data_IF_621584397412
#
_entry.id   IF_621584397412
#
_cell.length_a   1.000
_cell.length_b   1.000
_cell.length_c   1.000
_cell.angle_alpha   90.00
_cell.angle_beta   90.00
_cell.angle_gamma   90.00
#
_symmetry.space_group_name_H-M   'P 1'
#
loop_
_entity.id
_entity.type
_entity.pdbx_description
1 polymer ?
#
# COMPACT_ATOMS: atom_id res chain seq x y z
N UNK A 1 -9.63 43.42 -21.72
CA UNK A 1 -8.39 43.56 -22.17
C UNK A 1 -8.53 43.33 -20.17
N UNK A 2 -8.83 44.21 -19.41
CA UNK A 2 -8.94 43.77 -17.66
C UNK A 2 -8.67 42.67 -17.35
N UNK A 3 -9.76 41.93 -17.84
CA UNK A 3 -10.26 40.64 -17.00
C UNK A 3 -9.00 39.80 -17.51
N UNK A 4 -8.86 39.39 -18.34
CA UNK A 4 -7.69 38.37 -18.81
C UNK A 4 -6.30 38.40 -18.01
N UNK A 5 -5.60 40.01 -17.67
CA UNK A 5 -4.62 40.49 -16.68
C UNK A 5 -5.21 39.92 -15.45
N UNK A 6 -6.35 40.24 -14.87
CA UNK A 6 -7.02 39.40 -13.60
C UNK A 6 -6.58 37.94 -13.38
N UNK A 7 -7.58 37.15 -14.13
CA UNK A 7 -7.17 35.91 -14.41
C UNK A 7 -5.67 35.30 -14.48
N UNK A 8 -4.36 35.79 -15.47
CA UNK A 8 -3.41 35.54 -15.21
C UNK A 8 -2.98 36.10 -13.86
N UNK A 9 -3.03 37.17 -13.41
CA UNK A 9 -2.92 37.13 -12.15
C UNK A 9 -3.08 36.28 -10.81
N UNK A 10 -4.01 35.85 -10.88
CA UNK A 10 -4.75 35.19 -10.09
C UNK A 10 -4.12 33.65 -10.28
N UNK A 11 -3.51 33.16 -11.25
CA UNK A 11 -3.16 31.40 -11.75
C UNK A 11 -1.95 31.76 -11.40
N UNK A 12 -1.20 32.76 -11.88
CA UNK A 12 0.24 33.17 -11.43
C UNK A 12 0.49 33.18 -10.05
N UNK A 13 -0.08 33.95 -8.88
CA UNK A 13 -0.50 33.71 -7.60
C UNK A 13 -0.57 32.49 -7.20
N UNK A 14 -1.73 31.86 -7.79
CA UNK A 14 -2.13 30.27 -7.28
C UNK A 14 -1.01 29.43 -7.53
N UNK A 15 0.00 29.37 -9.00
CA UNK A 15 1.26 28.69 -8.91
C UNK A 15 2.61 29.06 -8.52
N UNK A 16 2.86 30.39 -7.60
CA UNK A 16 3.34 31.03 -6.61
C UNK A 16 3.36 30.84 -5.33
N UNK A 17 2.64 30.01 -4.96
CA UNK A 17 1.53 29.96 -4.17
C UNK A 17 1.67 28.71 -4.00
N UNK A 18 1.43 27.70 -4.55
CA UNK A 18 1.83 26.55 -4.65
C UNK A 18 2.91 25.89 -4.64
N UNK A 19 4.47 26.49 -5.82
CA UNK A 19 5.36 26.19 -5.66
C UNK A 19 6.58 26.67 -4.72
N UNK A 20 5.69 28.06 -3.94
CA UNK A 20 6.38 27.93 -2.58
C UNK A 20 6.14 27.25 -1.84
N UNK A 21 4.89 26.76 -1.42
CA UNK A 21 4.04 25.23 -0.90
C UNK A 21 5.34 24.25 -0.89
N UNK A 22 5.24 24.51 -2.55
CA UNK A 22 6.34 22.70 -2.47
C UNK A 22 7.60 22.61 -2.22
N UNK A 23 8.39 24.25 -2.38
CA UNK A 23 9.60 24.74 -2.03
C UNK A 23 9.81 24.79 -0.57
N UNK A 24 8.78 25.56 0.72
CA UNK A 24 8.88 25.50 2.25
C UNK A 24 8.83 23.70 2.58
N UNK A 25 8.05 22.79 1.66
CA UNK A 25 7.68 21.60 2.38
C UNK A 25 8.97 20.88 2.11
N UNK A 26 9.80 20.95 0.82
CA UNK A 26 11.04 20.03 0.44
C UNK A 26 12.01 20.22 1.81
N UNK A 27 12.40 21.75 2.47
CA UNK A 27 12.86 21.83 3.72
C UNK A 27 12.22 21.57 5.09
N UNK A 28 10.53 22.06 4.98
CA UNK A 28 9.89 21.56 6.05
C UNK A 28 10.41 19.59 6.81
N UNK A 29 11.18 19.62 7.50
CA UNK A 29 11.51 18.27 8.17
C UNK A 29 10.26 17.26 7.91
N UNK A 30 10.88 16.36 7.54
CA UNK A 30 11.15 14.86 8.45
C UNK A 30 9.84 15.06 9.42
N UNK A 31 8.46 14.93 9.13
CA UNK A 31 7.63 14.93 10.59
C UNK A 31 6.33 14.61 10.06
N UNK A 32 6.06 13.66 11.30
CA UNK A 32 4.55 12.74 10.79
C UNK A 32 3.47 13.47 10.37
N UNK A 33 3.75 14.87 10.84
CA UNK A 33 2.20 15.85 10.49
C UNK A 33 1.94 15.90 9.10
N UNK A 34 0.16 15.70 9.45
CA UNK A 34 -0.57 15.09 8.50
C UNK A 34 -0.90 16.70 7.99
N UNK A 35 -0.97 16.63 6.71
CA UNK A 35 -1.87 18.08 5.26
C UNK A 35 -2.89 17.25 5.19
N UNK A 36 -3.35 16.02 5.22
CA UNK A 36 -4.82 15.78 4.42
C UNK A 36 -5.68 15.35 5.71
N UNK A 37 -5.74 15.23 6.84
CA UNK A 37 -6.53 14.59 7.63
C UNK A 37 -6.48 15.65 9.01
N UNK A 38 -5.10 16.20 9.49
CA UNK A 38 -4.88 17.65 10.28
C UNK A 38 -4.56 17.09 11.83
N UNK A 39 -4.47 15.70 12.14
CA UNK A 39 -4.43 15.19 12.90
C UNK A 39 -2.80 14.73 13.27
N UNK A 40 -2.51 15.03 14.83
CA UNK A 40 -0.93 15.14 15.10
C UNK A 40 -1.45 13.36 16.09
N UNK A 41 -0.55 12.82 16.24
CA UNK A 41 -0.01 11.63 16.64
C UNK A 41 1.17 11.76 17.78
N UNK A 42 1.40 11.19 19.04
CA UNK A 42 2.24 10.84 19.67
C UNK A 42 2.88 9.19 18.99
N UNK A 43 3.95 9.06 19.00
CA UNK A 43 4.77 7.63 19.08
C UNK A 43 5.85 7.29 20.06
N UNK A 44 5.46 6.34 20.33
CA UNK A 44 6.66 6.03 21.55
C UNK A 44 8.21 6.33 21.01
N UNK A 45 8.36 6.25 19.78
CA UNK A 45 9.99 6.47 19.62
C UNK A 45 9.82 7.07 17.69
N UNK A 46 10.90 7.86 17.37
CA UNK A 46 10.79 8.05 15.89
C UNK A 46 13.01 7.50 15.45
N UNK A 47 12.94 7.29 14.69
CA UNK A 47 14.46 7.28 14.22
C UNK A 47 14.61 7.92 12.69
N UNK A 48 15.81 8.16 12.64
CA UNK A 48 16.03 8.94 11.53
C UNK A 48 17.56 8.18 10.84
N UNK A 49 17.32 8.08 9.60
CA UNK A 49 18.60 7.30 8.43
C UNK A 49 18.53 8.12 7.45
N UNK A 50 20.11 8.14 7.33
CA UNK A 50 20.91 7.96 6.19
C UNK A 50 21.10 7.22 5.64
N UNK A 51 20.90 7.02 4.44
CA UNK A 51 21.04 6.19 2.89
C UNK A 51 20.95 6.15 1.81
N UNK A 52 22.43 5.47 0.96
CA UNK A 52 22.76 6.34 -0.32
C UNK A 52 21.66 5.96 -1.12
N UNK A 53 21.30 6.94 -2.45
CA UNK A 53 20.27 6.76 -3.00
C UNK A 53 21.01 5.62 -4.03
N UNK A 54 20.07 5.20 -5.00
CA UNK A 54 20.80 4.11 -6.09
C UNK A 54 21.58 4.36 -7.07
N UNK A 55 22.29 4.71 -7.50
CA UNK A 55 22.73 5.19 -8.84
C UNK A 55 21.84 4.19 -10.27
N UNK A 56 21.98 4.76 -11.00
CA UNK A 56 21.25 4.39 -12.11
C UNK A 56 22.47 4.33 -13.16
N UNK A 57 23.11 3.69 -13.42
CA UNK A 57 24.16 3.23 -14.61
C UNK A 57 24.34 4.56 -15.49
N UNK A 58 24.61 5.55 -15.72
CA UNK A 58 25.03 6.08 -16.99
C UNK A 58 25.11 8.06 -16.25
N UNK A 59 24.91 8.51 -15.10
CA UNK A 59 25.18 9.86 -14.84
C UNK A 59 26.12 10.65 -14.40
N UNK A 60 27.29 10.17 -14.54
CA UNK A 60 28.28 11.49 -14.21
C UNK A 60 29.05 11.23 -13.07
N UNK A 61 30.10 11.40 -12.71
CA UNK A 61 31.31 11.42 -11.38
C UNK A 61 30.25 12.81 -10.45
N UNK A 62 29.34 11.96 -9.70
CA UNK A 62 28.54 13.21 -8.38
C UNK A 62 28.71 12.17 -7.30
N UNK A 63 28.93 13.10 -5.95
CA UNK A 63 29.78 12.45 -4.50
C UNK A 63 28.23 11.55 -4.24
N UNK A 64 28.47 10.39 -3.10
CA UNK A 64 27.39 9.90 -2.69
C UNK A 64 25.87 10.48 -2.21
N UNK A 65 24.88 10.52 -3.04
CA UNK A 65 23.54 11.48 -2.58
C UNK A 65 22.83 10.55 -1.71
N UNK A 66 22.93 11.22 -0.28
CA UNK A 66 21.74 10.44 0.19
C UNK A 66 20.82 10.62 0.85
N UNK A 67 19.88 9.98 0.88
CA UNK A 67 18.86 10.60 1.21
C UNK A 67 18.46 10.02 2.44
N UNK A 68 17.54 11.23 3.39
CA UNK A 68 17.14 11.18 4.65
C UNK A 68 15.87 10.24 5.20
N UNK A 69 16.24 9.67 6.02
CA UNK A 69 14.45 8.50 5.75
C UNK A 69 14.18 8.79 7.69
N UNK A 70 12.77 8.94 7.74
CA UNK A 70 12.19 8.95 8.83
C UNK A 70 11.13 7.41 9.13
N UNK A 71 11.50 6.94 10.32
CA UNK A 71 10.40 5.97 10.73
C UNK A 71 10.01 5.74 11.93
N UNK A 72 8.62 5.70 11.93
CA UNK A 72 8.07 5.93 13.99
C UNK A 72 7.98 4.54 14.06
N UNK A 73 7.30 4.25 15.34
CA UNK A 73 6.85 2.99 16.09
C UNK A 73 5.91 3.40 17.36
N UNK A 74 5.65 2.30 17.57
CA UNK A 74 4.92 1.89 18.77
C UNK A 74 5.26 0.74 19.46
N UNK A 75 5.55 0.38 20.85
CA UNK A 75 6.19 -0.94 21.51
C UNK A 75 5.27 -1.36 21.77
N UNK A 76 5.07 -2.74 21.91
CA UNK A 76 4.13 -3.94 22.51
C UNK A 76 4.07 -2.95 24.22
N UNK A 77 2.40 -3.33 24.34
CA UNK A 77 2.44 -3.02 26.02
C UNK A 77 3.10 -4.01 27.10
N UNK A 78 3.57 -3.61 27.75
CA UNK A 78 4.76 -4.24 28.85
C UNK A 78 5.54 -4.58 28.39
N UNK A 79 6.33 -3.96 27.46
CA UNK A 79 7.83 -4.41 26.78
C UNK A 79 8.47 -4.11 27.33
N UNK A 80 9.15 -5.84 27.90
CA UNK A 80 10.85 -5.72 28.60
C UNK A 80 11.83 -5.66 27.77
N UNK A 81 12.79 -4.80 27.82
CA UNK A 81 13.83 -5.14 27.32
C UNK A 81 14.30 -6.64 27.07
N UNK A 82 14.43 -7.28 26.17
CA UNK A 82 14.45 -8.74 25.94
C UNK A 82 13.35 -9.66 25.27
N UNK A 83 12.13 -9.21 25.15
CA UNK A 83 11.31 -9.99 24.34
C UNK A 83 11.29 -9.95 23.02
N UNK A 84 11.53 -10.96 22.41
CA UNK A 84 11.60 -11.37 20.46
C UNK A 84 9.84 -10.55 20.19
N UNK A 85 10.10 -9.50 20.02
CA UNK A 85 8.79 -8.99 19.18
C UNK A 85 8.54 -9.02 17.60
N UNK A 86 7.40 -9.07 17.24
CA UNK A 86 7.10 -9.46 16.18
C UNK A 86 6.79 -7.49 15.23
N UNK A 87 7.24 -7.67 14.03
CA UNK A 87 7.34 -6.16 13.69
C UNK A 87 5.90 -6.54 12.63
N UNK A 88 5.08 -5.22 12.54
CA UNK A 88 3.80 -4.89 11.93
C UNK A 88 4.39 -4.01 11.30
N UNK A 89 4.31 -3.39 9.59
CA UNK A 89 4.61 -2.55 9.14
C UNK A 89 2.89 -1.96 8.56
N UNK A 90 2.60 -0.60 8.64
CA UNK A 90 1.53 0.10 8.34
C UNK A 90 1.89 0.90 7.38
N UNK A 91 1.94 0.56 6.15
CA UNK A 91 2.63 1.59 5.42
C UNK A 91 1.52 2.70 4.09
N UNK A 92 1.71 3.79 4.33
CA UNK A 92 1.01 4.87 4.27
C UNK A 92 0.81 5.03 2.37
N UNK A 93 -0.34 5.00 1.88
CA UNK A 93 -0.36 5.39 0.76
C UNK A 93 0.21 6.95 -0.31
N UNK A 94 -0.15 6.86 -1.55
CA UNK A 94 1.18 7.73 -1.78
C UNK A 94 0.04 9.49 -1.33
N UNK A 95 0.76 10.79 -0.96
CA UNK A 95 0.56 11.51 -0.39
C UNK A 95 0.57 11.33 1.00
N UNK A 96 0.39 10.30 1.70
CA UNK A 96 -0.06 10.02 3.14
C UNK A 96 0.99 9.95 4.18
N UNK A 97 0.89 10.35 5.54
CA UNK A 97 2.42 10.28 6.26
C UNK A 97 2.18 9.15 7.29
N UNK A 98 2.94 9.34 8.28
CA UNK A 98 2.78 8.16 9.50
C UNK A 98 1.74 8.17 10.44
N UNK A 99 1.32 9.82 10.20
CA UNK A 99 0.17 10.40 11.41
C UNK A 99 -1.26 10.01 10.34
N UNK A 100 -1.36 9.90 9.10
CA UNK A 100 -2.58 9.42 8.32
C UNK A 100 -2.16 7.76 7.80
N UNK A 101 -1.12 7.18 8.16
CA UNK A 101 -1.86 5.63 8.29
C UNK A 101 -2.20 5.48 10.00
N UNK A 102 -1.86 6.16 10.98
CA UNK A 102 -1.88 5.34 12.24
C UNK A 102 -3.29 6.24 12.65
N UNK A 103 -4.00 7.05 11.68
CA UNK A 103 -5.08 7.81 11.63
C UNK A 103 -5.79 6.52 11.42
N UNK A 104 -5.60 6.32 10.49
CA UNK A 104 -6.43 5.11 9.19
C UNK A 104 -6.99 3.47 10.06
N UNK A 105 -5.67 3.14 10.60
CA UNK A 105 -5.32 2.05 11.44
C UNK A 105 -6.09 2.01 12.69
N UNK A 106 -6.29 3.52 13.15
CA UNK A 106 -6.81 3.54 14.44
C UNK A 106 -6.48 3.44 15.77
N UNK A 107 -6.72 4.10 16.67
CA UNK A 107 -6.71 3.93 18.11
C UNK A 107 -6.72 2.73 18.55
N UNK A 108 -7.84 2.38 18.56
CA UNK A 108 -8.93 0.24 19.26
C UNK A 108 -7.71 0.11 18.53
N UNK A 109 -7.32 -0.60 17.32
CA UNK A 109 -6.07 -1.46 16.37
C UNK A 109 -5.10 -1.20 16.74
N UNK A 110 -4.49 0.16 16.96
CA UNK A 110 -2.55 0.29 17.52
C UNK A 110 -3.05 -0.58 18.96
N UNK A 111 -4.03 -0.08 19.80
CA UNK A 111 -3.93 -0.88 20.91
C UNK A 111 -4.09 -2.45 21.11
N UNK A 112 -4.80 -2.54 20.10
CA UNK A 112 -4.82 -4.01 19.76
C UNK A 112 -3.65 -4.90 19.39
N UNK A 113 -3.29 -4.20 18.79
CA UNK A 113 -1.38 -4.98 18.08
C UNK A 113 -0.62 -4.79 19.10
N UNK A 114 -0.30 -3.67 19.77
CA UNK A 114 0.70 -3.50 21.31
C UNK A 114 0.31 -4.38 22.33
N UNK A 115 -1.10 -4.95 22.59
CA UNK A 115 -1.55 -5.73 23.30
C UNK A 115 -0.97 -7.42 22.78
N UNK A 116 -1.45 -7.29 21.28
CA UNK A 116 -0.57 -8.46 21.12
C UNK A 116 0.73 -8.65 20.68
N UNK A 117 1.22 -7.89 21.01
CA UNK A 117 2.86 -7.83 21.56
C UNK A 117 3.72 -7.17 20.15
N UNK A 118 3.03 -7.05 18.71
CA UNK A 118 3.45 -5.83 17.71
C UNK A 118 4.54 -5.01 17.97
N UNK A 119 5.50 -4.99 17.55
CA UNK A 119 6.16 -3.12 17.31
C UNK A 119 5.30 -2.91 16.20
N UNK A 120 4.56 -1.76 16.63
CA UNK A 120 3.54 -1.17 15.15
C UNK A 120 4.61 0.04 14.59
N UNK A 121 4.74 -0.14 13.48
CA UNK A 121 5.81 0.39 12.51
C UNK A 121 5.05 1.36 11.37
N UNK A 122 5.55 2.56 11.73
CA UNK A 122 5.26 3.88 10.24
C UNK A 122 5.77 4.48 10.03
N UNK A 123 6.44 3.68 8.75
CA UNK A 123 7.90 4.34 7.90
C UNK A 123 7.23 5.53 7.06
N UNK A 124 8.15 6.45 6.71
CA UNK A 124 8.13 7.53 6.11
C UNK A 124 8.65 7.18 4.64
N UNK A 125 7.58 7.48 3.37
CA UNK A 125 8.10 7.78 2.18
C UNK A 125 8.48 9.09 2.08
N UNK A 126 9.43 9.27 1.03
CA UNK A 126 10.05 10.36 0.25
C UNK A 126 9.54 11.04 -0.79
N UNK A 127 9.61 11.89 -0.80
CA UNK A 127 9.73 13.29 -2.36
C UNK A 127 9.85 12.28 -3.64
N UNK A 128 9.10 12.36 -4.42
CA UNK A 128 8.60 11.95 -5.80
C UNK A 128 9.70 13.35 -6.67
N UNK A 129 10.92 12.68 -7.35
CA UNK A 129 11.26 14.90 -8.12
C UNK A 129 10.47 14.69 -9.09
N UNK A 130 9.14 14.50 -9.38
CA UNK A 130 8.30 14.98 -10.70
C UNK A 130 7.16 15.50 -10.18
N UNK A 131 6.57 14.48 -9.20
CA UNK A 131 5.27 15.70 -8.36
C UNK A 131 5.18 16.57 -7.37
N UNK A 132 6.41 16.41 -6.92
CA UNK A 132 7.12 16.42 -5.30
C UNK A 132 6.20 16.13 -4.45
N UNK A 133 5.39 14.94 -4.53
CA UNK A 133 4.36 13.84 -3.65
C UNK A 133 4.97 12.96 -3.02
N UNK A 134 5.10 12.38 -2.21
CA UNK A 134 5.60 11.29 -0.99
C UNK A 134 5.18 10.46 -1.26
N UNK A 135 5.77 9.35 -1.85
CA UNK A 135 5.62 8.04 -1.97
C UNK A 135 7.06 6.99 -1.83
N UNK A 136 6.27 5.81 -2.18
CA UNK A 136 7.43 4.41 -2.32
C UNK A 136 7.48 4.13 -3.49
N UNK A 137 8.56 3.55 -3.77
CA UNK A 137 9.29 3.35 -5.29
C UNK A 137 8.80 1.63 -4.87
N UNK A 138 7.22 1.56 -5.56
CA UNK A 138 6.73 0.26 -5.02
C UNK A 138 6.58 -1.01 -6.62
N UNK A 139 7.46 -0.12 -7.61
CA UNK A 139 7.29 -1.10 -8.64
C UNK A 139 6.22 -0.57 -9.43
N UNK A 140 5.29 0.27 -9.13
CA UNK A 140 3.65 0.46 -9.61
C UNK A 140 3.56 1.70 -9.60
N UNK A 141 3.95 2.80 -9.40
CA UNK A 141 3.35 3.93 -9.89
C UNK A 141 4.64 4.94 -9.16
N UNK A 142 4.87 5.65 -10.48
CA UNK A 142 5.79 6.73 -10.64
C UNK A 142 7.34 6.54 -10.29
N UNK A 143 8.15 6.02 -10.82
CA UNK A 143 9.69 6.36 -10.79
C UNK A 143 10.33 7.47 -11.23
N UNK A 144 10.44 8.26 -10.04
CA UNK A 144 11.57 9.38 -10.82
C UNK A 144 12.21 9.63 -9.12
N UNK A 145 12.12 8.87 -8.08
CA UNK A 145 13.01 8.95 -7.07
C UNK A 145 13.95 7.46 -6.92
N UNK A 146 15.45 7.81 -7.33
CA UNK A 146 16.14 6.76 -6.75
C UNK A 146 16.14 6.35 -5.87
N UNK A 147 15.17 6.18 -4.96
CA UNK A 147 14.64 5.73 -3.59
C UNK A 147 14.95 4.49 -3.38
N UNK A 148 16.20 3.80 -2.87
CA UNK A 148 16.11 2.39 -2.04
C UNK A 148 15.06 2.38 -0.84
N UNK A 149 14.13 2.06 -1.37
CA UNK A 149 13.03 1.64 -0.33
C UNK A 149 13.00 0.52 0.40
N UNK A 150 13.48 -0.56 -0.36
CA UNK A 150 13.62 -1.75 -0.32
C UNK A 150 14.86 -2.25 1.40
N UNK A 151 16.04 -1.60 0.92
CA UNK A 151 16.80 -0.94 1.68
C UNK A 151 16.65 -0.23 2.80
N UNK A 152 15.88 0.74 2.76
CA UNK A 152 15.22 1.44 3.74
C UNK A 152 14.84 0.74 4.88
N UNK A 153 13.23 -0.32 4.28
CA UNK A 153 12.62 -1.18 5.71
C UNK A 153 13.36 -2.02 5.92
N UNK A 154 14.57 -2.91 5.18
CA UNK A 154 15.78 -3.90 5.93
C UNK A 154 16.14 -2.98 7.08
N UNK A 155 16.92 -1.57 6.78
CA UNK A 155 17.48 -0.86 7.64
C UNK A 155 16.58 -0.90 8.86
N UNK A 156 15.19 -0.54 8.71
CA UNK A 156 14.12 -0.08 9.90
C UNK A 156 14.28 -1.58 10.78
N UNK A 157 13.96 -2.88 10.29
CA UNK A 157 14.11 -4.04 10.84
C UNK A 157 15.45 -4.66 11.61
N UNK A 158 16.35 -4.13 11.07
CA UNK A 158 18.06 -4.07 11.44
C UNK A 158 18.04 -3.61 13.02
N UNK A 159 17.45 -2.36 12.81
CA UNK A 159 17.41 -1.35 13.54
C UNK A 159 16.86 -1.69 14.76
N UNK A 160 15.33 -2.53 14.69
CA UNK A 160 14.56 -2.66 15.41
C UNK A 160 15.21 -4.10 16.34
N UNK A 161 15.37 -5.21 15.40
CA UNK A 161 16.29 -6.20 16.06
C UNK A 161 17.31 -6.41 17.05
N UNK A 162 18.10 -4.93 16.71
CA UNK A 162 19.29 -4.64 17.53
C UNK A 162 19.46 -3.61 18.54
N UNK A 163 18.23 -2.73 18.48
CA UNK A 163 18.04 -1.88 19.71
C UNK A 163 16.65 -1.99 20.51
N UNK A 164 15.71 -2.87 20.08
CA UNK A 164 14.36 -3.33 20.81
C UNK A 164 13.91 -4.96 20.42
N UNK A 165 15.25 -5.54 20.29
CA UNK A 165 14.92 -7.15 20.47
C UNK A 165 13.80 -7.84 19.91
N UNK A 166 13.42 -7.26 18.31
CA UNK A 166 12.28 -7.30 17.24
C UNK A 166 12.95 -8.26 16.64
N UNK A 167 11.62 -9.42 16.54
CA UNK A 167 12.53 -10.51 15.50
C UNK A 167 12.03 -10.22 14.26
N UNK A 168 13.00 -10.48 13.30
CA UNK A 168 13.10 -10.07 11.63
C UNK A 168 12.57 -11.27 11.21
N UNK A 169 12.27 -12.52 12.08
CA UNK A 169 11.70 -13.92 11.61
C UNK A 169 10.20 -13.60 12.07
N UNK A 170 9.79 -12.77 11.95
CA UNK A 170 8.73 -12.56 12.38
C UNK A 170 7.70 -11.09 11.74
N UNK A 171 7.90 -10.98 10.73
CA UNK A 171 7.77 -9.71 10.04
C UNK A 171 6.40 -9.79 9.68
N UNK A 172 5.68 -8.54 9.65
CA UNK A 172 3.57 -8.31 8.69
C UNK A 172 3.92 -7.38 7.88
N UNK A 173 3.05 -7.54 7.15
CA UNK A 173 3.43 -5.93 6.13
C UNK A 173 1.60 -6.12 5.59
N UNK A 174 1.25 -4.60 5.81
CA UNK A 174 0.00 -4.45 5.70
C UNK A 174 0.18 -2.74 4.70
N UNK A 175 -0.69 -2.43 3.85
CA UNK A 175 -0.64 -0.87 3.07
C UNK A 175 -1.63 -0.96 2.72
N UNK A 176 -2.04 0.67 2.21
CA UNK A 176 -2.65 0.87 1.59
C UNK A 176 -2.33 1.65 0.36
N UNK A 177 -2.79 1.69 -1.16
CA UNK A 177 -2.38 1.99 -2.58
C UNK A 177 -1.15 2.12 -2.54
N UNK A 178 -0.07 2.83 -2.85
CA UNK A 178 1.01 2.94 -3.00
C UNK A 178 1.89 1.87 -2.06
N UNK A 179 1.32 2.17 -0.55
CA UNK A 179 1.88 1.36 0.51
C UNK A 179 1.26 -0.50 0.23
N UNK A 180 0.13 -0.61 -0.61
CA UNK A 180 0.09 -2.06 -0.87
C UNK A 180 0.67 -2.21 -1.51
N UNK A 181 0.84 -2.22 -2.75
CA UNK A 181 2.10 -2.27 -3.73
C UNK A 181 3.29 -2.56 -3.18
N UNK A 182 3.63 -2.03 -2.12
CA UNK A 182 5.26 -1.52 -1.44
C UNK A 182 5.13 -2.87 -0.63
N UNK A 183 4.07 -3.18 -0.13
CA UNK A 183 4.37 -4.75 0.80
C UNK A 183 3.90 -5.82 -0.41
N UNK A 184 3.63 -5.68 -1.41
CA UNK A 184 4.26 -6.35 -2.50
C UNK A 184 4.93 -6.80 -3.03
N UNK A 185 6.24 -5.70 -2.56
CA UNK A 185 7.24 -5.70 -3.42
C UNK A 185 7.98 -5.90 -2.39
N UNK A 186 7.95 -5.80 -0.81
CA UNK A 186 8.75 -6.33 0.45
C UNK A 186 8.54 -7.67 0.25
N UNK A 187 7.40 -8.17 -0.03
CA UNK A 187 7.29 -9.47 0.34
C UNK A 187 8.30 -10.33 -0.65
N UNK A 188 8.22 -9.68 -2.11
CA UNK A 188 8.87 -10.68 -3.02
C UNK A 188 10.32 -10.33 -2.96
N UNK A 189 11.03 -9.30 -2.41
CA UNK A 189 12.15 -8.56 -2.13
C UNK A 189 12.99 -10.10 -1.21
N UNK A 190 12.18 -10.16 0.06
CA UNK A 190 12.68 -11.00 0.77
C UNK A 190 12.31 -12.14 1.47
N UNK A 191 11.66 -12.66 -0.07
CA UNK A 191 11.10 -14.48 -0.30
C UNK A 191 12.47 -15.08 -0.31
N UNK A 192 13.49 -13.97 -0.55
CA UNK A 192 15.10 -15.32 -1.21
C UNK A 192 15.45 -15.60 0.45
N UNK A 193 15.50 -17.30 0.40
CA UNK A 193 16.30 -17.35 1.92
C UNK A 193 17.72 -17.03 2.21
N UNK A 194 18.42 -16.57 1.46
CA UNK A 194 19.84 -15.81 1.74
C UNK A 194 19.50 -14.55 2.81
N UNK A 195 17.90 -13.62 2.66
CA UNK A 195 17.45 -12.60 3.34
C UNK A 195 17.46 -13.66 4.91
N UNK A 196 17.90 -12.35 5.93
CA UNK A 196 17.26 -12.98 7.28
C UNK A 196 16.28 -12.11 7.79
N UNK A 197 15.69 -11.50 6.88
CA UNK A 197 13.66 -10.97 7.22
C UNK A 197 13.23 -11.91 6.52
N UNK A 198 12.07 -12.45 7.48
CA UNK A 198 11.15 -13.68 7.10
C UNK A 198 9.85 -12.97 7.28
N UNK A 199 8.68 -12.34 6.10
CA UNK A 199 7.59 -12.11 6.05
C UNK A 199 6.59 -13.65 6.46
N UNK A 200 5.63 -13.06 7.74
CA UNK A 200 4.63 -14.30 7.78
C UNK A 200 3.70 -14.22 7.29
N UNK A 201 3.24 -12.87 6.85
CA UNK A 201 2.10 -12.61 6.30
C UNK A 201 1.95 -11.41 5.73
N UNK A 202 1.19 -11.48 4.79
CA UNK A 202 0.33 -9.58 3.92
C UNK A 202 -0.53 -9.76 4.15
N UNK A 203 -0.90 -8.14 4.27
CA UNK A 203 -2.69 -7.97 3.59
C UNK A 203 -2.54 -6.57 3.12
N UNK A 204 -2.16 -6.66 1.48
CA UNK A 204 -2.45 -5.42 1.20
C UNK A 204 -3.63 -4.83 0.47
N UNK A 205 -4.12 -3.62 0.77
CA UNK A 205 -5.33 -3.10 0.51
C UNK A 205 -5.30 -1.74 -0.77
N UNK A 206 -6.08 -2.23 -1.63
CA UNK A 206 -6.45 -1.68 -2.78
C UNK A 206 -5.16 -1.14 -3.40
N UNK A 207 -3.90 -1.93 -3.55
CA UNK A 207 -2.76 -2.08 -4.25
C UNK A 207 -2.68 -3.86 -4.14
N UNK A 208 -2.54 -4.32 -5.01
CA UNK A 208 -2.28 -5.65 -5.62
C UNK A 208 -0.75 -5.49 -6.09
N UNK A 209 -0.41 -6.87 -6.84
CA UNK A 209 1.15 -6.84 -7.69
C UNK A 209 0.78 -6.17 -9.01
N UNK A 210 1.96 -5.19 -9.25
CA UNK A 210 1.84 -4.77 -10.23
C UNK A 210 3.02 -5.13 -11.08
N UNK A 211 3.34 -4.65 -12.35
CA UNK A 211 4.26 -4.91 -13.41
C UNK A 211 4.60 -3.17 -14.50
N UNK A 212 6.11 -3.45 -15.14
CA UNK A 212 5.98 -2.39 -16.07
C UNK A 212 5.46 -2.87 -17.13
N UNK A 213 5.05 -1.75 -17.47
CA UNK A 213 3.85 -1.74 -18.56
C UNK A 213 4.47 -2.79 -19.84
N UNK A 214 4.15 -4.05 -20.26
CA UNK A 214 4.35 -4.31 -21.66
C UNK A 214 3.94 -3.75 -22.86
N UNK A 215 4.46 -3.34 -23.75
CA UNK A 215 3.99 -2.84 -25.34
C UNK A 215 2.55 -2.36 -24.99
N UNK A 216 1.67 -2.13 -26.76
CA UNK A 216 0.01 -1.97 -26.49
C UNK A 216 -0.67 -2.91 -26.04
N UNK A 217 -0.06 -4.65 -25.78
CA UNK A 217 -0.66 -5.59 -25.52
C UNK A 217 -1.78 -5.40 -24.05
N UNK A 218 -1.73 -4.99 -22.90
CA UNK A 218 -2.69 -4.69 -21.91
C UNK A 218 -3.45 -3.84 -22.30
N UNK A 219 -3.38 -2.70 -22.74
CA UNK A 219 -4.14 -1.31 -23.19
C UNK A 219 -5.43 -1.63 -23.97
N UNK A 220 -6.66 -1.61 -22.80
CA UNK A 220 -7.84 -1.49 -23.63
C UNK A 220 -8.42 -0.23 -24.35
N UNK A 221 -9.53 -0.24 -23.91
CA UNK A 221 -10.54 1.04 -24.44
C UNK A 221 -9.94 2.58 -23.34
N UNK A 222 -9.69 3.22 -24.02
CA UNK A 222 -8.83 5.01 -23.21
C UNK A 222 -10.61 5.36 -22.44
N UNK A 223 -10.53 5.42 -21.33
CA UNK A 223 -11.46 5.28 -20.08
C UNK A 223 -10.50 7.30 -19.53
N UNK A 224 -11.71 8.17 -19.96
CA UNK A 224 -11.51 9.55 -19.56
C UNK A 224 -11.44 9.24 -18.39
N UNK A 225 -11.68 8.86 -16.98
CA UNK A 225 -11.95 9.07 -15.63
C UNK A 225 -12.35 10.93 -15.83
N UNK A 226 -13.01 11.05 -15.27
CA UNK A 226 -13.85 12.64 -15.36
C UNK A 226 -12.70 13.78 -15.36
N UNK A 227 -13.23 15.06 -15.73
CA UNK A 227 -12.68 16.10 -15.04
C UNK A 227 -11.36 16.52 -14.67
N UNK A 228 -10.34 15.49 -14.20
CA UNK A 228 -9.23 15.84 -13.56
C UNK A 228 -7.79 15.08 -14.71
N UNK A 229 -7.24 16.15 -14.72
CA UNK A 229 -5.78 15.55 -15.88
C UNK A 229 -4.70 15.12 -15.26
N UNK A 230 -5.29 13.41 -15.03
CA UNK A 230 -4.81 12.42 -15.00
C UNK A 230 -3.51 12.21 -16.33
N UNK A 231 -2.74 11.63 -16.55
CA UNK A 231 -2.25 10.50 -17.35
C UNK A 231 -3.59 9.87 -17.72
N UNK A 232 -3.12 9.57 -19.49
CA UNK A 232 -3.94 8.63 -20.06
C UNK A 232 -4.32 7.53 -19.69
N UNK A 233 -5.19 7.03 -18.80
CA UNK A 233 -5.58 5.65 -18.14
C UNK A 233 -6.74 5.20 -19.26
N UNK A 234 -6.42 3.68 -19.45
CA UNK A 234 -7.03 2.37 -20.43
C UNK A 234 -7.49 1.89 -19.76
N UNK A 235 -8.24 0.97 -19.58
CA UNK A 235 -8.83 0.02 -19.28
C UNK A 235 -7.64 -0.85 -19.09
N UNK A 236 -7.76 -2.39 -18.47
CA UNK A 236 -7.28 -3.30 -18.72
C UNK A 236 -7.56 -4.12 -19.47
N UNK A 237 -6.81 -4.79 -20.99
CA UNK A 237 -7.32 -5.72 -21.73
C UNK A 237 -7.00 -7.28 -21.63
N UNK A 238 -7.75 -7.93 -20.80
CA UNK A 238 -7.74 -9.38 -20.31
C UNK A 238 -7.72 -10.29 -21.84
N UNK A 239 -7.82 -9.74 -22.82
CA UNK A 239 -8.34 -11.14 -23.69
C UNK A 239 -6.81 -10.94 -24.95
N UNK A 240 -6.19 -9.74 -24.99
CA UNK A 240 -4.52 -9.28 -25.19
C UNK A 240 -3.67 -9.47 -24.28
N UNK A 241 -4.17 -9.38 -22.76
CA UNK A 241 -3.54 -9.50 -21.70
C UNK A 241 -3.45 -10.59 -20.76
N UNK A 242 -3.87 -11.75 -20.95
CA UNK A 242 -3.93 -12.65 -20.35
C UNK A 242 -3.24 -12.86 -19.23
N UNK A 243 -3.21 -13.80 -18.03
CA UNK A 243 -2.46 -13.80 -16.71
C UNK A 243 -1.59 -14.13 -17.15
N UNK A 244 -0.91 -15.20 -18.31
CA UNK A 244 0.57 -15.61 -18.66
C UNK A 244 1.48 -14.37 -19.12
N UNK A 245 1.01 -14.01 -19.93
CA UNK A 245 1.57 -12.61 -20.08
C UNK A 245 1.79 -11.29 -19.53
N UNK A 246 0.92 -11.13 -18.59
CA UNK A 246 0.56 -10.38 -17.72
C UNK A 246 1.97 -10.82 -16.67
N UNK A 247 2.07 -11.59 -16.33
CA UNK A 247 2.95 -12.60 -15.06
C UNK A 247 4.56 -12.42 -15.90
N UNK A 248 4.90 -12.59 -17.19
CA UNK A 248 5.62 -12.44 -17.91
C UNK A 248 6.51 -10.93 -18.19
N UNK A 249 5.37 -9.92 -17.60
CA UNK A 249 5.99 -8.70 -17.87
C UNK A 249 7.08 -8.58 -16.90
N UNK A 250 7.80 -7.56 -17.66
CA UNK A 250 9.24 -7.09 -17.04
C UNK A 250 8.86 -6.22 -15.86
N UNK A 251 9.24 -6.39 -14.65
CA UNK A 251 9.08 -5.64 -13.35
C UNK A 251 10.44 -4.98 -13.11
N UNK A 252 10.27 -4.39 -12.00
CA UNK A 252 11.30 -3.41 -11.17
C UNK A 252 11.77 -4.56 -10.55
N UNK A 253 11.26 -5.33 -10.17
CA UNK A 253 11.86 -6.30 -9.34
C UNK A 253 11.62 -7.80 -9.69
N UNK A 254 12.67 -9.04 -9.05
CA UNK A 254 12.47 -10.20 -8.67
C UNK A 254 11.23 -10.88 -8.22
N UNK A 255 10.61 -12.00 -8.03
CA UNK A 255 9.64 -12.57 -7.06
C UNK A 255 9.62 -14.01 -7.68
N UNK A 256 10.19 -14.38 -8.23
CA UNK A 256 10.56 -15.75 -8.25
C UNK A 256 10.77 -17.20 -6.98
N UNK A 257 11.05 -16.83 -6.05
CA UNK A 257 11.44 -16.98 -4.57
C UNK A 257 10.63 -17.15 -4.15
N UNK A 258 9.26 -16.10 -4.46
CA UNK A 258 8.29 -16.01 -3.43
C UNK A 258 7.77 -17.53 -3.48
N UNK A 259 7.44 -17.94 -2.32
CA UNK A 259 6.47 -19.54 -1.83
C UNK A 259 6.44 -19.27 -0.37
N UNK A 260 4.83 -19.96 0.04
CA UNK A 260 4.02 -20.30 1.06
C UNK A 260 4.01 -19.07 2.27
N UNK A 261 3.64 -18.06 1.53
CA UNK A 261 3.57 -16.90 2.03
C UNK A 261 1.72 -16.57 2.06
N UNK A 262 1.51 -16.41 3.42
CA UNK A 262 -0.34 -16.63 3.87
C UNK A 262 -0.25 -14.61 3.54
N UNK A 263 -1.23 -14.62 2.31
CA UNK A 263 -1.72 -13.57 2.16
C UNK A 263 -3.37 -13.18 2.11
N UNK A 264 -3.80 -11.96 2.36
CA UNK A 264 -5.11 -11.68 2.13
C UNK A 264 -5.01 -10.47 1.90
N UNK A 265 -5.95 -10.32 0.34
CA UNK A 265 -6.26 -9.22 -0.42
C UNK A 265 -7.33 -8.72 -0.80
N UNK A 266 -7.25 -7.51 -0.01
CA UNK A 266 -8.27 -6.50 0.42
C UNK A 266 -8.31 -5.23 -0.63
N UNK A 267 -9.38 -5.06 -1.64
CA UNK A 267 -9.72 -4.64 -3.13
C UNK A 267 -11.25 -4.17 -2.81
N UNK A 268 -11.72 -2.90 -3.59
CA UNK A 268 -12.75 -2.48 -3.54
C UNK A 268 -12.80 -2.60 -4.77
N UNK A 269 -14.71 -2.77 -5.27
CA UNK A 269 -15.62 -2.92 -6.80
C UNK A 269 -15.45 -1.81 -7.29
N UNK A 270 -15.64 -0.10 -6.46
CA UNK A 270 -16.12 0.64 -7.24
C UNK A 270 -14.40 1.83 -7.20
N UNK A 271 -13.35 1.10 -6.71
CA UNK A 271 -11.98 1.92 -6.63
C UNK A 271 -11.33 2.49 -8.31
N UNK A 272 -11.34 3.78 -8.15
CA UNK A 272 -11.34 4.35 -9.57
C UNK A 272 -9.61 5.20 -9.61
N UNK A 273 -9.03 4.26 -8.53
CA UNK A 273 -7.43 4.64 -8.57
C UNK A 273 -6.43 3.76 -8.92
N UNK A 274 -7.25 2.50 -8.03
CA UNK A 274 -6.50 1.06 -8.34
C UNK A 274 -7.89 0.32 -8.88
N UNK A 275 -8.20 0.31 -9.97
CA UNK A 275 -9.56 -0.36 -10.48
C UNK A 275 -9.25 -1.96 -10.40
N UNK A 276 -10.18 -2.40 -9.50
CA UNK A 276 -10.19 -4.02 -9.45
C UNK A 276 -10.30 -4.87 -10.87
N UNK A 277 -10.85 -4.05 -11.84
CA UNK A 277 -10.95 -4.64 -13.07
C UNK A 277 -9.26 -4.54 -13.95
N UNK A 278 -8.10 -3.84 -12.78
CA UNK A 278 -7.18 -3.05 -13.57
C UNK A 278 -7.27 -2.22 -14.43
N UNK A 279 -6.39 -1.49 -14.84
CA UNK A 279 -5.69 -0.49 -15.12
C UNK A 279 -4.40 0.12 -16.09
N UNK A 280 -4.42 0.61 -17.17
CA UNK A 280 -3.17 0.44 -17.58
C UNK A 280 -2.96 2.02 -17.88
N UNK A 281 -2.20 3.05 -16.69
CA UNK A 281 -1.65 4.60 -16.89
C UNK A 281 -0.42 5.06 -17.60
N UNK A 282 -0.93 5.75 -18.77
CA UNK A 282 0.24 6.06 -19.49
C UNK A 282 1.07 7.95 -18.91
N UNK A 283 1.67 7.67 -18.71
CA UNK A 283 2.23 9.44 -18.54
C UNK A 283 3.85 9.56 -19.63
N UNK A 284 4.21 10.65 -19.45
CA UNK A 284 5.26 11.40 -20.31
C UNK A 284 6.65 10.42 -19.80
N UNK A 285 6.77 10.02 -18.37
CA UNK A 285 8.21 9.47 -18.40
C UNK A 285 8.28 7.94 -17.76
N UNK A 286 6.92 7.73 -17.19
CA UNK A 286 6.29 6.28 -16.93
C UNK A 286 4.87 5.89 -16.92
N UNK A 287 4.79 4.51 -17.66
CA UNK A 287 3.43 3.84 -17.22
C UNK A 287 3.51 2.89 -16.37
N UNK A 288 2.10 2.56 -15.65
CA UNK A 288 2.68 1.53 -15.23
C UNK A 288 0.93 0.50 -15.60
N UNK A 289 1.55 -0.96 -14.98
CA UNK A 289 0.16 -1.71 -15.58
C UNK A 289 -0.18 -2.29 -14.01
N UNK A 290 -1.56 -1.89 -13.82
CA UNK A 290 -2.22 -2.74 -12.31
C UNK A 290 -3.11 -3.62 -13.05
N UNK A 291 -2.54 -4.96 -12.57
CA UNK A 291 -3.85 -5.67 -13.75
C UNK A 291 -4.91 -5.91 -12.45
N UNK A 292 -6.02 -6.47 -13.02
CA UNK A 292 -6.97 -7.17 -12.40
C UNK A 292 -6.64 -7.91 -11.11
N UNK A 293 -7.65 -7.61 -10.27
CA UNK A 293 -7.20 -8.26 -8.96
C UNK A 293 -7.13 -9.45 -8.70
N UNK A 294 -7.79 -10.39 -9.68
CA UNK A 294 -7.94 -11.42 -9.60
C UNK A 294 -6.57 -11.78 -10.23
N UNK A 295 -5.27 -11.65 -10.52
CA UNK A 295 -4.35 -11.62 -11.12
C UNK A 295 -3.60 -11.91 -9.89
N UNK A 296 -3.41 -11.08 -9.08
CA UNK A 296 -2.76 -10.77 -7.88
C UNK A 296 -3.27 -11.89 -6.99
N UNK A 297 -4.64 -12.42 -6.86
CA UNK A 297 -4.89 -13.59 -6.06
C UNK A 297 -4.36 -14.68 -6.48
N UNK A 298 -4.57 -14.65 -7.98
CA UNK A 298 -3.40 -15.85 -8.98
C UNK A 298 -2.18 -15.88 -8.52
N UNK A 299 -1.38 -15.40 -8.77
CA UNK A 299 -0.06 -15.05 -8.20
C UNK A 299 0.02 -15.85 -7.14
N UNK A 300 -0.87 -15.38 -5.83
CA UNK A 300 -0.19 -15.96 -4.19
C UNK A 300 -0.76 -17.28 -4.54
N UNK A 301 -1.60 -17.64 -5.16
CA UNK A 301 -2.58 -19.31 -5.18
C UNK A 301 -1.39 -19.88 -6.05
N UNK A 302 -0.77 -19.51 -7.05
CA UNK A 302 0.25 -20.58 -7.51
C UNK A 302 1.48 -20.53 -6.17
N UNK A 303 1.95 -19.44 -5.74
CA UNK A 303 3.21 -19.40 -5.09
C UNK A 303 3.03 -20.04 -3.82
N UNK A 304 1.66 -20.43 -3.27
CA UNK A 304 1.37 -21.14 -2.30
C UNK A 304 0.30 -22.40 -2.74
N UNK A 305 0.41 -22.58 -3.78
CA UNK A 305 -0.12 -24.21 -4.42
C UNK A 305 -1.36 -24.34 -3.75
N UNK A 306 -2.36 -23.06 -4.28
CA UNK A 306 -3.61 -23.12 -3.51
C UNK A 306 -4.23 -23.75 -5.09
N UNK A 307 -5.60 -24.46 -4.94
CA UNK A 307 -6.93 -24.79 -6.49
C UNK A 307 -6.78 -23.15 -7.10
N UNK A 308 -7.41 -22.91 -7.49
CA UNK A 308 -7.23 -21.93 -8.60
C UNK A 308 -8.35 -22.27 -9.64
N UNK A 309 -9.50 -21.52 -9.39
CA UNK A 309 -10.89 -22.96 -10.02
C UNK A 309 -11.18 -21.25 -10.84
N UNK A 310 -10.94 -21.27 -12.14
CA UNK A 310 -11.29 -19.31 -12.68
C UNK A 310 -12.73 -19.49 -13.17
N UNK A 311 -13.77 -19.73 -13.11
CA UNK A 311 -14.71 -18.74 -13.46
C UNK A 311 -14.85 -17.26 -13.00
N UNK A 312 -14.85 -16.54 -14.11
CA UNK A 312 -15.47 -15.06 -13.55
C UNK A 312 -16.44 -14.57 -13.26
N UNK A 313 -17.58 -15.86 -13.17
CA UNK A 313 -18.49 -16.08 -12.33
C UNK A 313 -18.41 -16.60 -11.27
N UNK A 314 -17.36 -17.37 -10.44
CA UNK A 314 -17.21 -18.00 -9.43
C UNK A 314 -16.44 -17.00 -8.14
N UNK A 315 -15.54 -15.85 -8.30
CA UNK A 315 -14.99 -14.43 -7.83
C UNK A 315 -15.85 -13.29 -7.07
N UNK A 316 -17.44 -13.92 -7.89
CA UNK A 316 -18.67 -13.29 -6.92
C UNK A 316 -19.36 -14.27 -6.27
N UNK A 317 -19.04 -15.76 -6.05
CA UNK A 317 -20.03 -16.35 -5.22
C UNK A 317 -19.29 -16.95 -3.95
N UNK A 318 -19.71 -15.60 -3.20
CA UNK A 318 -18.87 -16.33 -1.20
C UNK A 318 -20.18 -15.92 -0.03
N UNK A 319 -20.53 -16.62 0.39
CA UNK A 319 -20.83 -16.31 1.55
C UNK A 319 -20.55 -14.67 2.13
N UNK A 320 -21.68 -13.89 2.67
CA UNK A 320 -21.52 -12.86 3.31
C UNK A 320 -20.47 -13.20 4.40
N UNK A 321 -19.32 -12.98 4.45
CA UNK A 321 -18.03 -13.32 5.56
C UNK A 321 -18.46 -12.51 6.82
N UNK A 322 -18.88 -11.53 7.19
CA UNK A 322 -19.39 -10.70 8.25
C UNK A 322 -20.02 -9.80 8.30
N UNK A 323 -21.36 -8.97 8.66
CA UNK A 323 -21.94 -7.91 8.59
C UNK A 323 -20.91 -7.58 10.16
N UNK A 324 -20.69 -6.05 9.84
CA UNK A 324 -20.58 -5.52 11.41
C UNK A 324 -21.66 -4.24 11.39
N UNK A 325 -22.46 -4.64 10.62
CA UNK A 325 -23.59 -3.64 10.73
C UNK A 325 -24.70 -4.05 10.47
N UNK A 326 -25.51 -4.48 11.04
CA UNK A 326 -27.22 -5.08 10.01
C UNK A 326 -28.29 -3.52 9.34
N UNK A 327 -27.67 -1.76 9.36
CA UNK A 327 -28.15 -1.06 8.87
C UNK A 327 -27.94 -0.67 7.92
N UNK A 328 -26.77 -1.34 7.19
CA UNK A 328 -25.98 -0.81 5.58
C UNK A 328 -26.16 -2.23 5.19
N UNK A 329 -27.55 -2.82 4.53
CA UNK A 329 -27.94 -4.13 4.51
C UNK A 329 -27.51 -4.06 2.74
N UNK A 330 -27.07 -2.93 2.30
CA UNK A 330 -26.90 -2.85 0.42
C UNK A 330 -25.21 -3.00 0.62
N UNK A 331 -24.72 -2.51 1.34
CA UNK A 331 -23.04 -2.76 1.24
C UNK A 331 -22.64 -4.52 1.48
N UNK A 332 -22.05 -5.17 0.84
CA UNK A 332 -21.34 -6.26 1.11
C UNK A 332 -20.40 -6.21 0.78
N UNK A 333 -19.44 -7.24 1.62
CA UNK A 333 -18.12 -7.37 1.90
C UNK A 333 -17.98 -8.76 1.71
N UNK A 334 -17.53 -9.87 0.39
CA UNK A 334 -17.61 -11.00 0.49
C UNK A 334 -16.05 -11.05 0.60
N UNK A 335 -15.40 -12.05 1.39
CA UNK A 335 -13.89 -12.55 1.36
C UNK A 335 -13.85 -14.08 0.83
N UNK A 336 -12.90 -14.91 0.35
CA UNK A 336 -12.93 -15.58 -0.19
C UNK A 336 -11.43 -16.61 0.20
N UNK A 337 -11.49 -17.71 0.80
CA UNK A 337 -9.75 -18.50 0.95
C UNK A 337 -9.98 -19.47 0.27
N UNK A 338 -8.95 -19.35 -0.66
CA UNK A 338 -8.71 -20.61 -1.68
C UNK A 338 -8.60 -21.55 -0.94
N UNK A 339 -8.97 -22.45 -1.52
CA UNK A 339 -9.00 -24.05 -0.51
C UNK A 339 -8.00 -25.01 -1.76
N UNK A 340 -7.48 -25.97 -0.76
CA UNK A 340 -6.24 -26.91 -1.38
C UNK A 340 -5.18 -26.15 -1.51
N UNK A 341 -4.37 -25.34 -0.34
CA UNK A 341 -3.39 -24.54 -0.55
C UNK A 341 -2.33 -25.45 0.57
N UNK A 342 -1.11 -25.73 -0.41
CA UNK A 342 -0.15 -26.63 0.07
C UNK A 342 0.27 -26.05 1.79
N UNK A 343 1.11 -25.04 2.14
CA UNK A 343 1.24 -24.50 3.19
C UNK A 343 0.44 -23.01 3.83
N UNK A 344 0.58 -22.26 2.56
CA UNK A 344 0.12 -20.84 2.96
C UNK A 344 -1.45 -20.22 2.53
N UNK A 345 -2.39 -19.69 3.73
CA UNK A 345 -3.86 -19.40 3.24
C UNK A 345 -3.92 -18.03 1.73
N UNK A 346 -4.82 -18.23 1.24
CA UNK A 346 -4.93 -16.88 0.31
C UNK A 346 -5.81 -16.50 0.32
N UNK A 347 -6.56 -15.49 0.52
CA UNK A 347 -7.82 -15.01 0.50
C UNK A 347 -7.85 -13.52 -0.09
N UNK A 348 -9.19 -13.47 -0.95
CA UNK A 348 -9.23 -12.23 -1.51
C UNK A 348 -10.94 -11.67 -0.50
N UNK A 349 -10.96 -10.74 -0.07
CA UNK A 349 -12.14 -9.67 0.42
C UNK A 349 -12.35 -8.79 -0.50
N UNK A 350 -13.39 -8.59 -1.17
CA UNK A 350 -13.99 -7.32 -1.92
C UNK A 350 -15.01 -6.66 -1.28
N UNK A 351 -14.81 -5.62 -0.96
CA UNK A 351 -16.25 -4.95 -0.94
C UNK A 351 -17.06 -4.12 -1.74
N UNK A 352 -18.34 -4.50 -2.46
CA UNK A 352 -18.87 -4.31 -3.72
C UNK A 352 -19.37 -3.00 -3.33
N UNK A 353 -18.91 -1.72 -3.06
CA UNK A 353 -19.93 -0.70 -3.01
C UNK A 353 -18.25 0.33 -2.35
N UNK A 354 -17.83 -0.37 -1.78
CA UNK A 354 -16.52 0.63 -1.51
C UNK A 354 -15.40 1.14 -3.28
N UNK A 355 -15.15 2.54 -3.02
CA UNK A 355 -13.73 3.12 -3.50
C UNK A 355 -12.66 3.14 -3.34
N UNK A 356 -11.89 3.68 -3.45
CA UNK A 356 -10.63 3.92 -3.04
C UNK A 356 -10.43 4.11 -1.59
N UNK A 357 -11.05 3.01 -0.33
CA UNK A 357 -10.66 3.32 0.58
C UNK A 357 -10.45 2.43 2.22
N UNK A 358 -9.83 3.31 2.84
CA UNK A 358 -9.54 1.80 3.77
C UNK A 358 -10.88 1.69 4.82
N UNK A 359 -12.14 0.40 4.85
CA UNK A 359 -13.10 0.33 5.13
C UNK A 359 -12.97 0.08 6.86
N UNK A 360 -13.95 1.01 7.66
CA UNK A 360 -13.73 1.37 9.01
C UNK A 360 -15.09 0.85 9.55
N UNK A 361 -15.58 -0.05 10.57
CA UNK A 361 -16.56 0.18 11.46
C UNK A 361 -17.09 1.12 11.58
N UNK A 362 -18.49 1.16 12.03
CA UNK A 362 -19.09 1.93 12.16
C UNK A 362 -18.99 2.80 13.70
N UNK A 363 -18.27 2.13 14.74
CA UNK A 363 -17.78 2.59 15.53
C UNK A 363 -16.53 3.13 15.41
N UNK A 364 -16.15 3.21 14.59
CA UNK A 364 -15.11 4.79 14.55
C UNK A 364 -15.21 6.14 13.54
N UNK A 365 -15.05 6.94 14.57
CA UNK A 365 -15.84 8.83 14.68
C UNK A 365 -15.63 8.64 13.40
N UNK A 366 -16.96 9.02 12.38
CA UNK A 366 -16.75 9.56 11.30
C UNK A 366 -16.14 10.93 10.89
N UNK A 367 -15.50 11.87 11.99
CA UNK A 367 -15.09 12.83 12.10
C UNK A 367 -13.09 13.05 11.82
N UNK A 368 -12.87 11.74 11.41
CA UNK A 368 -11.29 11.20 11.04
C UNK A 368 -11.04 11.28 9.96
N UNK A 369 -12.34 10.81 8.80
CA UNK A 369 -12.58 11.01 6.91
C UNK A 369 -13.47 11.96 7.10
N UNK A 370 -12.71 13.30 7.43
CA UNK A 370 -13.60 14.64 6.63
C UNK A 370 -11.89 14.92 5.72
N UNK A 371 -12.42 14.57 4.68
CA UNK A 371 -11.59 14.43 3.92
C UNK A 371 -11.53 16.54 2.93
N UNK A 372 -10.79 17.31 3.25
CA UNK A 372 -11.69 19.27 3.35
C UNK A 372 -11.96 19.80 2.10
N UNK A 373 -12.44 18.34 1.13
CA UNK A 373 -12.78 19.11 -0.08
C UNK A 373 -14.01 17.58 -0.94
N UNK A 374 -15.34 18.08 -1.15
CA UNK A 374 -16.15 17.10 -1.26
C UNK A 374 -16.04 16.29 -2.86
N UNK A 375 -14.78 16.72 -3.58
CA UNK A 375 -13.77 16.47 -4.67
C UNK A 375 -13.19 14.88 -4.28
N UNK A 376 -12.24 15.28 -3.39
CA UNK A 376 -11.68 14.01 -2.77
C UNK A 376 -12.74 12.91 -2.00
N UNK A 377 -13.57 13.40 -1.53
CA UNK A 377 -14.38 12.45 -0.52
C UNK A 377 -15.19 12.01 -2.21
N UNK A 378 -15.15 12.46 -3.34
CA UNK A 378 -15.82 11.65 -4.32
C UNK A 378 -15.04 10.48 -5.05
N UNK A 379 -13.93 10.89 -5.35
CA UNK A 379 -13.00 10.45 -5.86
C UNK A 379 -12.34 9.23 -4.99
N UNK A 380 -12.75 8.92 -3.48
CA UNK A 380 -12.56 7.84 -2.79
C UNK A 380 -13.94 7.23 -2.51
N UNK A 381 -15.09 7.51 -2.34
CA UNK A 381 -16.32 7.05 -2.81
C UNK A 381 -16.75 5.93 -3.34
N UNK A 382 -17.81 5.20 -2.93
CA UNK A 382 -18.52 4.92 -1.32
C UNK A 382 -17.74 4.55 -0.93
N UNK A 383 -18.20 4.74 0.35
CA UNK A 383 -17.78 3.94 1.60
C UNK A 383 -18.28 2.88 1.84
N UNK A 384 -17.39 1.84 2.13
CA UNK A 384 -18.35 0.77 3.11
C UNK A 384 -18.45 0.71 4.94
N UNK A 385 -19.39 0.37 5.30
CA UNK A 385 -19.52 -0.11 6.10
C UNK A 385 -19.38 -1.24 7.48
N UNK A 386 -19.97 -2.15 6.03
CA UNK A 386 -19.49 -3.93 6.64
C UNK A 386 -18.71 -4.65 7.30
N UNK A 387 -17.50 -3.57 7.13
CA UNK A 387 -16.29 -4.17 7.03
C UNK A 387 -15.39 -3.54 7.63
N UNK A 388 -14.32 -4.27 8.86
CA UNK A 388 -13.70 -3.95 9.34
C UNK A 388 -12.18 -3.86 9.07
N UNK A 389 -11.62 -3.10 8.25
CA UNK A 389 -10.62 -3.78 7.17
C UNK A 389 -9.14 -3.85 8.83
N UNK A 390 -9.23 -3.43 9.85
CA UNK A 390 -8.11 -2.94 10.86
C UNK A 390 -8.44 -4.48 11.86
N UNK A 391 -9.71 -4.60 12.05
CA UNK A 391 -9.78 -6.27 12.88
C UNK A 391 -9.35 -7.22 11.75
N UNK A 392 -9.88 -7.50 10.64
CA UNK A 392 -9.23 -8.82 9.77
C UNK A 392 -7.91 -8.62 9.31
N UNK A 393 -7.35 -7.52 9.40
CA UNK A 393 -5.77 -7.40 8.83
C UNK A 393 -5.50 -7.87 10.48
N UNK A 394 -5.39 -7.83 11.94
CA UNK A 394 -5.23 -7.87 12.85
C UNK A 394 -5.21 -9.50 13.37
N UNK A 395 -6.56 -10.09 12.78
CA UNK A 395 -7.11 -11.24 13.24
C UNK A 395 -6.31 -12.51 12.38
N UNK A 396 -6.05 -11.78 10.75
CA UNK A 396 -5.04 -12.66 10.05
C UNK A 396 -3.61 -12.83 10.60
N UNK A 397 -2.85 -11.61 10.63
CA UNK A 397 -1.63 -11.89 11.70
C UNK A 397 -1.61 -12.79 12.70
N UNK A 398 -2.55 -12.48 13.51
CA UNK A 398 -2.98 -13.27 14.38
C UNK A 398 -2.49 -14.97 14.36
N UNK A 399 -3.02 -15.18 12.99
CA UNK A 399 -3.35 -16.93 12.57
C UNK A 399 -1.81 -17.15 12.42
N UNK A 400 -1.31 -16.48 11.69
CA UNK A 400 0.25 -16.95 10.79
C UNK A 400 1.24 -16.52 11.88
N UNK A 401 0.86 -15.78 12.90
CA UNK A 401 2.13 -15.68 13.99
C UNK A 401 2.63 -17.15 14.84
N UNK A 402 1.58 -18.24 14.79
CA UNK A 402 2.19 -19.27 15.84
C UNK A 402 2.47 -20.19 14.72
N UNK A 403 2.66 -20.33 13.71
CA UNK A 403 3.23 -21.42 13.06
C UNK A 403 4.76 -21.92 13.40
N UNK A 404 4.56 -22.26 14.50
CA UNK A 404 5.37 -23.58 14.82
C UNK A 404 6.32 -24.15 13.99
N UNK A 405 7.30 -23.94 14.41
CA UNK A 405 8.43 -24.98 13.34
C UNK A 405 8.15 -26.03 13.68
N UNK A 406 7.56 -26.95 12.70
CA UNK A 406 7.35 -28.28 13.15
C UNK A 406 8.18 -28.99 12.44
N UNK A 407 9.20 -29.44 13.99
CA UNK A 407 10.52 -30.32 13.89
C UNK A 407 10.33 -31.55 13.21
#
# INVERSE_FOLDING_TARGET
MGFIKIVVAIVVVLVAMLVGFIWDYRDADMKADSLLMGVRHSFDKRFDFDLPEIKIDGEGEGGEVTTKRVCYFDLPDGYAEGDAAPILFLIHGKAMMADDMKTVFGKKAVARAKKEGFVVVYPVGVFDDVDGIRTWNAGSVHLPNNADDVGYFSRVVDHLAANFNADPQSVFLSGMSNGGFMSNRLACAWADESQHIRVRAIVPVAGGMAKMKIDNKCIGESKRWGMIPLPNIYEFNKETCPYETWKEAPSHFECEALKDLPAMIINHAKDVLVPFSGAVAIGMRDSWLSPPVEYTLRFFAEANGCSYDVDDNTIGRTEIFRRVSEKDTDDITTCHSLQNCRKANTTLCVSHKAGHTWVLDETYDSEIFIMPSRIFGWLMSPFARTFDTNHEILSFFAQHRKLEVLD
#
